data_IF_067186371453
#
_entry.id   IF_067186371453
#
_cell.length_a   1.000
_cell.length_b   1.000
_cell.length_c   1.000
_cell.angle_alpha   90.00
_cell.angle_beta   90.00
_cell.angle_gamma   90.00
#
_symmetry.space_group_name_H-M   'P 1'
#
loop_
_entity.id
_entity.type
_entity.pdbx_description
1 polymer ?
#
# COMPACT_ATOMS: atom_id res chain seq x y z
N UNK A 1 11.62 12.17 6.05
CA UNK A 1 12.81 11.01 7.04
C UNK A 1 12.03 10.24 7.94
N UNK A 2 12.08 9.07 8.22
CA UNK A 2 11.25 8.32 8.92
C UNK A 2 12.39 7.61 9.57
N UNK A 3 12.55 7.22 10.89
CA UNK A 3 13.38 6.46 11.35
C UNK A 3 12.82 5.42 12.85
N UNK A 4 13.10 4.64 13.14
CA UNK A 4 13.07 4.12 14.16
C UNK A 4 13.05 4.78 15.41
N UNK A 5 12.48 5.05 16.77
CA UNK A 5 12.15 5.71 17.88
C UNK A 5 13.39 5.27 19.00
N UNK A 6 14.47 4.86 18.84
CA UNK A 6 15.44 4.25 19.78
C UNK A 6 15.24 4.25 21.40
N UNK A 7 14.67 5.75 21.47
CA UNK A 7 14.51 6.11 22.90
C UNK A 7 13.13 5.38 24.01
N UNK A 8 12.17 4.71 23.32
CA UNK A 8 11.37 4.57 23.78
C UNK A 8 11.37 2.96 23.50
N UNK A 9 11.67 1.96 22.54
CA UNK A 9 11.71 0.97 22.16
C UNK A 9 12.32 0.16 23.49
N UNK A 10 11.15 -0.59 23.69
CA UNK A 10 11.18 -2.02 24.82
C UNK A 10 12.09 -2.92 23.75
N UNK A 11 12.32 -4.15 23.93
CA UNK A 11 13.00 -4.87 22.68
C UNK A 11 12.20 -5.72 22.28
N UNK A 12 10.78 -5.96 23.27
CA UNK A 12 9.98 -6.42 22.88
C UNK A 12 8.73 -6.23 21.65
N UNK A 13 9.76 -4.51 21.08
CA UNK A 13 8.97 -3.72 20.40
C UNK A 13 10.25 -2.96 19.04
N UNK A 14 11.05 -3.66 19.39
CA UNK A 14 12.16 -2.76 18.35
C UNK A 14 12.44 -3.47 17.47
N UNK A 15 11.81 -2.97 16.16
CA UNK A 15 11.87 -4.15 14.72
C UNK A 15 13.30 -3.84 14.34
N UNK A 16 14.26 -3.45 14.60
CA UNK A 16 15.87 -4.24 14.81
C UNK A 16 16.71 -4.04 13.57
N UNK A 17 15.96 -3.53 12.40
CA UNK A 17 15.96 -3.49 10.93
C UNK A 17 15.24 -2.68 10.04
N UNK A 18 15.48 -1.22 10.03
CA UNK A 18 15.41 -0.47 9.27
C UNK A 18 14.42 -1.00 7.63
N UNK A 19 15.04 -2.10 7.15
CA UNK A 19 14.53 -3.04 6.24
C UNK A 19 13.12 -2.68 6.03
N UNK A 20 13.03 -3.65 7.32
CA UNK A 20 11.45 -3.90 7.76
C UNK A 20 10.22 -2.67 8.17
N UNK A 21 11.42 -1.58 8.69
CA UNK A 21 10.57 -0.43 9.03
C UNK A 21 9.88 0.06 7.61
N UNK A 22 11.24 0.00 6.47
CA UNK A 22 10.95 0.84 5.33
C UNK A 22 9.80 -0.12 4.28
N UNK A 23 9.60 -1.09 4.41
CA UNK A 23 8.83 -1.81 3.78
C UNK A 23 6.91 -2.14 4.23
N UNK A 24 6.61 -1.33 5.91
CA UNK A 24 5.76 -0.94 6.43
C UNK A 24 5.41 0.31 5.84
N UNK A 25 6.11 1.51 5.98
CA UNK A 25 6.27 2.46 5.43
C UNK A 25 5.36 2.46 3.57
N UNK A 26 5.80 1.63 2.81
CA UNK A 26 5.68 1.24 1.55
C UNK A 26 3.70 1.70 1.74
N UNK A 27 3.35 1.40 1.93
CA UNK A 27 1.44 1.22 2.36
C UNK A 27 1.16 2.59 2.41
N UNK A 28 1.27 2.97 3.86
CA UNK A 28 1.53 4.34 4.11
C UNK A 28 1.59 5.59 3.23
N UNK A 29 3.01 5.50 2.63
CA UNK A 29 2.54 6.61 2.01
C UNK A 29 2.69 6.62 0.59
N UNK A 30 2.25 5.31 0.27
CA UNK A 30 1.38 5.18 -1.47
C UNK A 30 2.90 4.99 -2.39
N UNK A 31 3.54 4.27 -1.44
CA UNK A 31 5.19 4.40 -2.41
C UNK A 31 5.09 3.66 -3.77
N UNK A 32 5.57 4.22 -5.14
CA UNK A 32 5.34 3.28 -6.41
C UNK A 32 6.64 2.28 -6.54
N UNK A 33 8.11 2.52 -5.61
CA UNK A 33 9.66 2.12 -5.58
C UNK A 33 9.36 2.07 -4.25
N UNK A 34 9.83 0.34 -4.04
CA UNK A 34 11.13 1.14 -2.19
C UNK A 34 12.37 0.97 -3.30
N UNK A 35 13.03 1.19 -2.62
CA UNK A 35 14.59 1.41 -2.90
C UNK A 35 15.66 1.30 -1.76
N UNK A 36 16.37 0.24 -1.41
CA UNK A 36 17.08 -0.42 -0.51
C UNK A 36 18.64 -0.24 -0.82
N UNK A 37 19.67 0.89 -0.48
CA UNK A 37 20.92 1.14 -0.88
C UNK A 37 21.97 0.44 0.29
N UNK A 38 22.51 -0.86 -0.70
CA UNK A 38 23.45 -1.93 0.89
C UNK A 38 24.75 -1.56 0.22
N UNK A 39 25.97 -2.38 1.01
CA UNK A 39 27.18 -2.77 0.24
C UNK A 39 27.67 -3.39 -0.56
N UNK A 40 26.56 -4.46 -0.57
CA UNK A 40 27.01 -5.68 -0.97
C UNK A 40 26.52 -5.42 -2.85
N UNK A 41 25.76 -4.16 -3.48
CA UNK A 41 25.61 -4.20 -4.69
C UNK A 41 24.65 -5.22 -5.34
N UNK A 42 24.10 -5.72 -4.61
CA UNK A 42 23.11 -6.22 -5.13
C UNK A 42 22.60 -7.74 -4.68
N UNK A 43 21.57 -8.56 -5.02
CA UNK A 43 21.60 -10.07 -4.33
C UNK A 43 22.89 -10.77 -5.53
N UNK A 44 23.05 -11.63 -4.96
CA UNK A 44 24.01 -12.63 -5.83
C UNK A 44 23.60 -13.95 -5.85
N UNK A 45 23.79 -14.97 -6.71
CA UNK A 45 24.10 -16.56 -6.57
C UNK A 45 24.62 -17.53 -5.49
N UNK A 46 26.32 -16.50 -5.17
CA UNK A 46 26.88 -17.24 -3.83
C UNK A 46 27.04 -15.60 -3.53
N UNK A 47 27.38 -15.65 -2.25
CA UNK A 47 28.74 -14.98 -2.09
C UNK A 47 29.98 -14.22 -2.62
N UNK A 48 30.00 -13.21 -2.99
CA UNK A 48 30.83 -13.00 -4.11
C UNK A 48 32.08 -12.76 -3.57
N UNK A 49 32.45 -12.60 -1.87
CA UNK A 49 33.92 -12.66 -1.57
C UNK A 49 34.27 -13.92 -1.32
N UNK A 50 33.51 -14.82 -1.51
CA UNK A 50 33.88 -16.41 -1.03
C UNK A 50 34.07 -17.19 -2.45
N UNK A 51 33.02 -16.79 -3.58
CA UNK A 51 32.51 -17.73 -4.85
C UNK A 51 32.97 -16.24 -5.84
N UNK A 52 34.31 -16.76 -6.42
CA UNK A 52 34.70 -15.96 -7.94
C UNK A 52 33.72 -16.41 -8.83
N UNK A 53 32.79 -17.65 -9.03
CA UNK A 53 31.78 -17.19 -9.92
C UNK A 53 29.90 -16.87 -9.32
N UNK A 54 30.58 -16.14 -8.36
CA UNK A 54 29.01 -15.91 -7.92
C UNK A 54 28.80 -14.36 -8.82
N UNK A 55 27.51 -14.58 -9.28
CA UNK A 55 26.80 -13.57 -10.22
C UNK A 55 25.79 -12.89 -9.47
N UNK A 56 25.68 -11.33 -9.98
CA UNK A 56 24.51 -10.83 -9.47
C UNK A 56 23.29 -10.95 -10.25
N UNK A 57 22.39 -10.98 -9.59
CA UNK A 57 21.19 -11.82 -9.89
C UNK A 57 20.08 -10.09 -10.46
N UNK A 58 19.74 -9.67 -11.85
CA UNK A 58 20.10 -8.29 -11.97
C UNK A 58 18.33 -8.13 -11.55
N UNK A 59 17.29 -9.38 -12.03
CA UNK A 59 15.80 -9.15 -12.09
C UNK A 59 15.56 -10.71 -10.85
N UNK A 60 14.48 -10.44 -9.94
CA UNK A 60 13.98 -11.58 -9.14
C UNK A 60 12.24 -11.24 -9.09
N UNK A 61 11.55 -12.01 -9.75
CA UNK A 61 10.23 -12.40 -10.29
C UNK A 61 9.53 -12.35 -9.04
N UNK A 62 9.85 -12.88 -7.82
CA UNK A 62 9.43 -13.41 -6.70
C UNK A 62 10.13 -13.86 -5.41
N UNK A 63 10.59 -13.50 -4.32
CA UNK A 63 10.98 -13.69 -3.58
C UNK A 63 10.48 -15.22 -2.57
N UNK A 64 11.47 -16.20 -3.28
CA UNK A 64 10.94 -17.52 -2.47
C UNK A 64 11.94 -17.86 -1.55
N UNK A 65 11.39 -19.01 -0.41
CA UNK A 65 12.29 -19.55 0.69
C UNK A 65 14.02 -19.44 -0.48
N UNK A 66 13.94 -20.43 -1.90
CA UNK A 66 14.90 -20.74 -2.49
C UNK A 66 15.91 -19.47 -2.32
N UNK A 67 15.41 -18.27 -2.87
CA UNK A 67 16.18 -17.07 -2.81
C UNK A 67 16.61 -16.72 -1.88
N UNK A 68 15.80 -16.59 -0.36
CA UNK A 68 16.35 -16.36 0.84
C UNK A 68 17.69 -17.35 0.96
N UNK A 69 17.42 -18.65 0.48
CA UNK A 69 18.62 -19.65 0.94
C UNK A 69 19.76 -18.98 0.04
N UNK A 70 19.33 -17.91 -0.67
CA UNK A 70 20.82 -17.80 -1.44
C UNK A 70 21.62 -16.81 -0.28
N UNK A 71 20.85 -15.41 0.34
CA UNK A 71 21.22 -14.87 1.16
C UNK A 71 21.82 -15.11 2.63
N UNK A 72 20.88 -16.27 2.89
CA UNK A 72 21.83 -17.20 4.35
C UNK A 72 23.44 -18.02 4.26
N UNK A 73 23.26 -18.62 2.52
CA UNK A 73 24.62 -18.92 2.63
C UNK A 73 26.39 -17.92 2.73
N UNK A 74 25.94 -16.67 3.24
CA UNK A 74 26.79 -15.48 3.23
C UNK A 74 26.85 -14.98 4.57
N UNK A 75 26.83 -15.63 5.67
CA UNK A 75 27.50 -15.21 6.98
C UNK A 75 28.44 -14.08 6.93
N UNK A 76 28.81 -13.22 7.54
CA UNK A 76 28.66 -12.08 7.80
C UNK A 76 29.02 -11.95 9.36
N UNK A 77 29.74 -12.05 10.14
CA UNK A 77 29.69 -12.13 11.39
C UNK A 77 29.47 -10.70 12.00
N UNK A 78 29.16 -9.51 11.44
CA UNK A 78 29.23 -7.96 11.72
C UNK A 78 27.78 -6.97 11.63
N UNK A 79 26.80 -7.88 11.11
CA UNK A 79 25.34 -6.54 10.91
C UNK A 79 24.21 -7.30 11.21
N UNK A 80 23.73 -6.92 12.59
CA UNK A 80 22.05 -7.21 12.93
C UNK A 80 21.23 -6.71 11.26
N UNK A 81 21.10 -6.52 10.18
CA UNK A 81 20.94 -6.52 8.53
C UNK A 81 21.51 -6.81 7.78
N UNK A 82 21.34 -8.13 7.38
CA UNK A 82 22.45 -8.65 6.11
C UNK A 82 21.17 -8.69 4.63
N UNK A 83 21.78 -9.39 3.85
CA UNK A 83 20.97 -9.55 2.59
C UNK A 83 19.37 -10.30 3.08
N UNK A 84 19.28 -11.36 3.76
CA UNK A 84 18.25 -11.66 3.86
C UNK A 84 17.05 -10.97 4.81
N UNK A 85 17.54 -9.65 5.65
CA UNK A 85 16.06 -8.94 5.55
C UNK A 85 15.90 -8.12 4.46
N UNK A 86 16.50 -8.01 3.42
CA UNK A 86 16.58 -7.30 2.46
C UNK A 86 15.62 -7.54 1.49
N UNK A 87 15.81 -8.64 1.54
CA UNK A 87 15.26 -9.56 1.14
C UNK A 87 13.77 -10.06 1.18
N UNK A 88 13.57 -9.74 2.85
CA UNK A 88 11.98 -10.11 3.39
C UNK A 88 11.65 -8.56 3.22
N UNK A 89 12.09 -7.70 3.53
CA UNK A 89 11.55 -6.13 2.74
C UNK A 89 11.18 -5.96 1.59
N UNK A 90 12.04 -6.48 0.47
CA UNK A 90 11.28 -6.90 -0.62
C UNK A 90 10.30 -7.66 -0.83
N UNK A 91 10.31 -8.99 -0.46
CA UNK A 91 9.18 -9.63 -0.71
C UNK A 91 8.25 -8.67 -0.01
N UNK A 92 7.88 -7.95 1.09
CA UNK A 92 6.63 -7.24 1.73
C UNK A 92 6.38 -6.12 1.14
N UNK A 93 7.44 -5.64 -0.21
CA UNK A 93 6.74 -4.51 -0.55
C UNK A 93 6.43 -5.11 -1.99
N UNK A 94 6.91 -6.18 -2.39
CA UNK A 94 6.26 -6.79 -3.59
C UNK A 94 5.11 -7.91 -3.51
N UNK A 95 4.82 -8.11 -2.55
CA UNK A 95 3.20 -8.39 -2.21
C UNK A 95 2.00 -7.62 -2.01
N UNK A 96 2.92 -6.46 -1.40
CA UNK A 96 1.89 -5.27 -1.47
C UNK A 96 2.24 -4.41 -2.90
N UNK A 97 2.11 -5.19 -4.20
CA UNK A 97 2.03 -4.84 -5.54
C UNK A 97 3.33 -3.58 -5.39
N UNK A 98 4.47 -3.08 -4.84
CA UNK A 98 5.30 -2.54 -5.38
C UNK A 98 6.65 -2.70 -5.78
N UNK A 99 7.23 -2.12 -6.78
CA UNK A 99 8.41 -3.13 -7.07
C UNK A 99 9.58 -2.30 -5.90
N UNK A 100 10.66 -3.69 -5.69
CA UNK A 100 11.78 -3.38 -4.70
C UNK A 100 12.83 -2.92 -5.87
N UNK A 101 13.90 -2.40 -5.24
CA UNK A 101 15.20 -2.23 -6.03
C UNK A 101 16.15 -2.13 -4.72
N UNK A 102 17.40 -3.13 -4.63
CA UNK A 102 18.24 -3.31 -3.98
C UNK A 102 19.77 -3.05 -4.76
N UNK A 103 20.56 -1.83 -4.29
CA UNK A 103 21.58 -1.07 -5.25
C UNK A 103 22.75 -1.20 -4.07
N UNK A 104 23.79 -0.85 -5.27
CA UNK A 104 24.79 -0.50 -4.53
C UNK A 104 24.56 1.34 -3.73
N UNK A 105 25.04 1.42 -2.59
CA UNK A 105 24.81 2.50 -1.45
C UNK A 105 25.90 4.26 -2.28
N UNK A 106 26.21 3.21 -3.30
CA UNK A 106 27.47 4.45 -3.79
C UNK A 106 26.84 6.01 -5.07
N UNK A 107 27.36 6.98 -4.47
CA UNK A 107 26.74 8.35 -5.32
C UNK A 107 26.19 8.22 -6.26
N UNK A 108 24.92 8.45 -7.09
CA UNK A 108 24.68 8.45 -8.34
C UNK A 108 23.32 6.92 -8.94
N UNK A 109 23.59 5.83 -7.89
CA UNK A 109 22.77 4.81 -8.22
C UNK A 109 21.78 4.96 -8.65
N UNK A 110 21.00 5.66 -7.80
CA UNK A 110 19.42 6.03 -7.67
C UNK A 110 19.50 6.62 -9.29
N UNK A 111 20.07 7.62 -9.48
CA UNK A 111 19.94 8.23 -11.07
C UNK A 111 19.54 7.29 -12.18
N UNK A 112 20.84 6.31 -11.98
CA UNK A 112 21.24 5.26 -12.90
C UNK A 112 19.90 4.25 -13.03
N UNK A 113 19.21 3.48 -11.92
CA UNK A 113 18.23 2.92 -11.69
C UNK A 113 17.27 3.61 -12.44
N UNK A 114 16.60 4.89 -12.16
CA UNK A 114 16.02 5.86 -12.63
C UNK A 114 15.99 6.30 -14.60
N UNK A 115 17.27 6.33 -14.96
CA UNK A 115 17.28 5.86 -16.37
C UNK A 115 17.08 5.12 -16.98
N UNK A 116 17.19 3.40 -16.08
CA UNK A 116 17.15 2.25 -16.63
C UNK A 116 18.16 1.22 -16.69
N UNK A 117 19.15 1.63 -16.42
CA UNK A 117 20.28 1.23 -16.79
C UNK A 117 20.11 0.12 -15.31
N UNK A 118 21.12 -1.28 -16.06
CA UNK A 118 21.01 -2.23 -14.86
C UNK A 118 22.57 -2.43 -13.78
N UNK A 119 21.87 -1.65 -12.44
CA UNK A 119 22.93 -0.81 -11.64
C UNK A 119 22.71 -1.70 -9.97
N UNK A 120 21.23 -2.61 -9.64
CA UNK A 120 21.36 -3.68 -8.76
C UNK A 120 20.17 -4.92 -8.95
N UNK A 121 19.41 -5.14 -8.27
CA UNK A 121 18.57 -6.00 -8.18
C UNK A 121 17.40 -5.59 -7.98
N UNK A 122 16.32 -5.96 -9.15
CA UNK A 122 14.89 -5.38 -8.61
C UNK A 122 14.18 -6.72 -8.92
N UNK A 123 13.45 -6.50 -7.85
CA UNK A 123 12.32 -7.59 -7.25
C UNK A 123 10.77 -6.97 -7.93
N UNK A 124 10.31 -7.98 -8.88
CA UNK A 124 8.75 -7.39 -9.07
C UNK A 124 8.10 -7.44 -8.26
N UNK A 125 6.98 -6.72 -8.35
CA UNK A 125 5.90 -6.21 -7.64
C UNK A 125 4.82 -7.46 -8.23
N UNK A 126 4.06 -7.95 -7.29
CA UNK A 126 3.33 -9.47 -7.15
C UNK A 126 1.51 -8.70 -7.68
N UNK A 127 1.45 -8.48 -8.50
CA UNK A 127 -0.20 -8.28 -8.71
C UNK A 127 -0.25 -6.52 -8.60
N UNK A 128 -1.04 -6.05 -9.31
CA UNK A 128 -1.11 -4.45 -9.05
C UNK A 128 -1.42 -4.12 -7.56
N UNK A 129 -1.31 -3.34 -7.15
CA UNK A 129 -1.43 -3.11 -6.26
C UNK A 129 -2.83 -2.41 -5.74
N UNK A 130 -3.58 -1.90 -6.70
CA UNK A 130 -4.72 -1.24 -6.71
C UNK A 130 -5.63 -2.72 -6.39
N UNK A 131 -5.11 -3.88 -6.91
CA UNK A 131 -5.93 -4.87 -6.64
C UNK A 131 -5.49 -5.61 -5.22
N UNK A 132 -4.62 -5.51 -4.77
CA UNK A 132 -4.75 -5.78 -3.07
C UNK A 132 -4.95 -4.39 -1.82
N UNK A 133 -4.74 -3.73 -2.65
CA UNK A 133 -5.52 -2.14 -1.80
C UNK A 133 -7.33 -2.78 -1.90
N UNK A 134 -7.77 -3.55 -2.91
CA UNK A 134 -9.18 -3.46 -3.02
C UNK A 134 -9.38 -5.08 -2.40
N UNK A 135 -8.19 -5.72 -2.68
CA UNK A 135 -8.85 -7.27 -1.61
C UNK A 135 -9.00 -7.02 0.20
N UNK A 136 -8.20 -6.21 0.58
CA UNK A 136 -8.24 -6.36 1.86
C UNK A 136 -9.84 -5.69 2.70
N UNK A 137 -9.75 -4.92 1.58
CA UNK A 137 -11.11 -3.79 2.13
C UNK A 137 -12.16 -4.57 2.47
N UNK A 138 -12.46 -5.96 1.20
CA UNK A 138 -13.28 -6.70 1.24
C UNK A 138 -13.03 -7.80 2.25
N UNK A 139 -12.37 -7.69 3.32
CA UNK A 139 -11.85 -8.65 4.53
C UNK A 139 -12.85 -7.57 5.45
N UNK A 140 -12.86 -6.37 5.47
CA UNK A 140 -13.40 -5.54 6.56
C UNK A 140 -14.28 -5.80 6.97
N UNK A 141 -14.97 -5.55 8.49
CA UNK A 141 -16.53 -5.38 8.72
C UNK A 141 -16.68 -4.65 8.44
N UNK A 142 -17.48 -4.06 7.74
CA UNK A 142 -18.80 -2.73 7.39
C UNK A 142 -18.83 -2.10 9.32
N UNK A 143 -18.78 -0.59 9.13
CA UNK A 143 -19.09 -0.21 10.44
C UNK A 143 -20.61 0.29 10.38
N UNK A 144 -21.27 0.64 9.15
CA UNK A 144 -22.65 1.35 8.72
C UNK A 144 -22.92 0.89 7.03
N UNK A 145 -23.86 1.52 6.37
CA UNK A 145 -24.12 1.22 5.07
C UNK A 145 -24.53 2.70 4.34
N UNK A 146 -24.12 3.05 3.29
CA UNK A 146 -24.80 4.41 2.54
C UNK A 146 -25.95 3.32 1.53
N UNK A 147 -27.23 4.41 1.25
CA UNK A 147 -27.72 3.64 0.59
C UNK A 147 -27.76 4.61 -0.37
N UNK A 148 -27.66 4.28 -1.44
CA UNK A 148 -27.48 4.97 -2.97
C UNK A 148 -28.77 5.31 -3.93
N UNK A 149 -28.80 6.30 -4.61
CA UNK A 149 -29.67 6.20 -6.11
C UNK A 149 -29.40 5.25 -6.89
N UNK A 150 -30.02 5.31 -8.26
CA UNK A 150 -29.66 4.29 -9.45
C UNK A 150 -28.52 5.17 -10.18
N UNK A 151 -28.53 6.29 -9.93
CA UNK A 151 -27.69 7.61 -10.87
C UNK A 151 -26.28 7.17 -10.46
N UNK A 152 -26.11 7.11 -9.28
CA UNK A 152 -25.07 6.88 -7.96
C UNK A 152 -24.24 5.64 -8.50
N UNK A 153 -25.54 4.40 -8.64
CA UNK A 153 -25.07 3.25 -8.87
C UNK A 153 -24.07 2.92 -10.15
N UNK A 154 -25.01 3.75 -10.85
CA UNK A 154 -24.61 3.28 -12.50
C UNK A 154 -23.17 4.33 -12.55
N UNK A 155 -22.68 5.20 -11.88
CA UNK A 155 -21.86 6.49 -11.49
C UNK A 155 -20.35 5.18 -11.20
N UNK A 156 -20.81 4.40 -10.11
CA UNK A 156 -19.72 3.32 -9.54
C UNK A 156 -19.72 2.14 -10.18
N UNK A 157 -20.77 1.11 -10.85
CA UNK A 157 -20.50 0.29 -11.41
C UNK A 157 -19.88 0.60 -12.76
N UNK A 158 -20.57 1.45 -13.59
CA UNK A 158 -20.41 1.92 -15.05
C UNK A 158 -18.97 2.66 -15.45
N UNK A 159 -18.78 3.51 -14.63
CA UNK A 159 -18.27 4.46 -15.07
C UNK A 159 -17.12 4.54 -13.83
N UNK A 160 -17.25 3.77 -13.20
CA UNK A 160 -15.70 3.59 -11.98
C UNK A 160 -15.48 4.98 -11.19
N UNK A 161 -16.78 6.08 -11.12
CA UNK A 161 -16.65 7.35 -10.22
C UNK A 161 -15.96 6.69 -8.81
N UNK A 162 -16.23 7.90 -7.86
CA UNK A 162 -16.21 8.15 -6.71
C UNK A 162 -17.86 8.25 -6.28
N UNK A 163 -18.04 8.28 -4.91
CA UNK A 163 -19.61 8.40 -4.93
C UNK A 163 -19.82 9.62 -3.49
N UNK A 164 -20.22 10.39 -4.83
CA UNK A 164 -20.71 12.29 -4.26
C UNK A 164 -21.66 11.88 -3.62
N UNK A 165 -21.95 13.03 -2.88
CA UNK A 165 -22.57 13.36 -1.35
C UNK A 165 -23.99 13.00 -2.39
N UNK A 166 -24.74 13.53 -3.23
CA UNK A 166 -25.51 14.03 -4.21
C UNK A 166 -26.51 12.59 -4.49
N UNK A 167 -25.19 11.67 -4.33
CA UNK A 167 -25.87 10.53 -4.82
C UNK A 167 -26.68 9.28 -3.59
N UNK A 168 -26.24 9.80 -2.23
CA UNK A 168 -26.01 9.03 -1.13
C UNK A 168 -27.47 9.66 -0.71
N UNK A 169 -28.67 8.43 -0.33
CA UNK A 169 -29.89 8.66 -0.20
C UNK A 169 -30.44 8.53 1.52
N UNK A 170 -29.69 7.38 1.99
CA UNK A 170 -29.70 7.50 3.71
C UNK A 170 -28.43 6.80 3.91
N UNK A 171 -27.84 7.13 5.04
CA UNK A 171 -26.94 6.54 5.95
C UNK A 171 -27.33 5.72 7.26
N UNK A 172 -27.20 4.37 6.98
CA UNK A 172 -27.20 3.48 8.44
C UNK A 172 -25.95 3.15 9.45
N UNK A 173 -26.01 2.88 10.62
CA UNK A 173 -25.11 2.81 11.30
C UNK A 173 -24.45 3.92 12.06
N UNK A 174 -23.16 4.00 12.52
CA UNK A 174 -22.24 4.53 13.16
C UNK A 174 -20.56 5.01 12.63
N UNK A 175 -20.33 5.57 12.05
CA UNK A 175 -18.79 5.44 11.30
C UNK A 175 -17.99 6.58 11.65
N UNK A 176 -16.59 6.45 11.34
CA UNK A 176 -15.99 7.96 11.42
C UNK A 176 -14.71 7.80 9.78
N UNK A 177 -14.33 8.72 9.79
CA UNK A 177 -13.37 8.80 8.56
C UNK A 177 -12.31 7.43 8.34
N UNK A 178 -12.19 7.20 7.92
CA UNK A 178 -11.33 6.10 7.09
C UNK A 178 -12.03 4.72 7.54
N UNK A 179 -13.22 4.80 8.28
CA UNK A 179 -14.58 3.35 8.34
C UNK A 179 -14.65 2.47 7.07
N UNK A 180 -14.61 0.94 7.16
CA UNK A 180 -15.16 0.84 5.93
C UNK A 180 -16.82 0.92 6.62
N UNK A 181 -17.09 0.89 5.11
CA UNK A 181 -19.00 1.08 5.22
C UNK A 181 -19.12 0.63 3.45
N UNK A 182 -20.51 -0.65 3.64
CA UNK A 182 -20.90 -0.86 2.97
C UNK A 182 -22.15 0.07 1.64
N UNK A 183 -21.95 0.02 0.42
CA UNK A 183 -22.84 0.86 -0.19
C UNK A 183 -23.39 -0.15 -1.04
N UNK A 184 -25.19 0.31 -1.01
CA UNK A 184 -26.47 -0.48 -1.15
C UNK A 184 -27.09 0.69 -1.94
N UNK A 185 -28.06 -0.09 -2.86
CA UNK A 185 -29.12 0.33 -3.92
C UNK A 185 -30.22 0.87 -2.35
N UNK A 186 -31.27 1.41 -2.80
CA UNK A 186 -32.21 1.64 -1.99
C UNK A 186 -33.31 0.23 -1.63
N UNK A 187 -32.91 -0.72 -2.50
CA UNK A 187 -33.77 -2.06 -1.80
C UNK A 187 -32.73 -2.22 -1.20
N UNK A 188 -31.65 -1.98 -0.31
CA UNK A 188 -30.99 -2.67 0.44
C UNK A 188 -30.20 -3.34 -0.19
N UNK A 189 -30.03 -3.80 -1.18
CA UNK A 189 -29.06 -4.70 -1.70
C UNK A 189 -27.15 -4.74 -1.75
N UNK A 190 -26.75 -4.55 -0.81
CA UNK A 190 -25.25 -4.19 -1.14
C UNK A 190 -24.34 -4.50 -2.47
N UNK A 191 -23.62 -3.66 -3.20
CA UNK A 191 -22.78 -4.25 -4.27
C UNK A 191 -21.33 -3.42 -4.49
N UNK A 192 -21.59 -2.94 -3.47
CA UNK A 192 -20.09 -2.20 -3.51
C UNK A 192 -19.49 -1.95 -1.81
N UNK A 193 -18.30 -1.72 -1.64
CA UNK A 193 -17.36 -1.43 0.08
C UNK A 193 -16.61 -0.40 -0.45
N UNK A 194 -16.46 0.72 0.40
CA UNK A 194 -15.44 1.94 0.29
C UNK A 194 -15.20 2.11 1.88
N UNK A 195 -14.10 2.77 1.94
CA UNK A 195 -13.96 3.77 3.11
C UNK A 195 -14.66 5.20 3.00
N UNK A 196 -14.84 5.43 4.15
CA UNK A 196 -15.36 6.59 4.24
C UNK A 196 -14.31 8.08 4.83
N UNK A 197 -14.85 8.79 3.24
CA UNK A 197 -14.11 10.39 4.00
C UNK A 197 -14.92 10.82 4.74
N UNK A 198 -16.07 10.60 5.11
CA UNK A 198 -16.43 11.34 6.30
C UNK A 198 -17.41 10.55 6.92
N UNK A 199 -17.42 10.94 8.58
CA UNK A 199 -17.86 10.15 9.30
C UNK A 199 -19.85 10.33 9.30
N UNK A 200 -20.06 9.70 9.88
CA UNK A 200 -21.87 9.73 9.58
C UNK A 200 -22.83 9.98 9.62
N UNK A 201 -22.45 11.22 10.56
CA UNK A 201 -22.52 11.99 11.07
C UNK A 201 -22.98 13.50 9.86
N UNK A 202 -21.55 13.57 9.52
CA UNK A 202 -21.23 14.86 8.27
C UNK A 202 -21.98 14.02 7.40
N UNK A 203 -21.42 12.72 7.00
CA UNK A 203 -22.47 12.43 5.77
C UNK A 203 -23.54 12.52 6.12
N UNK A 204 -24.53 12.61 6.55
CA UNK A 204 -26.05 12.82 7.26
C UNK A 204 -26.23 14.10 6.85
N UNK A 205 -25.66 15.07 7.20
CA UNK A 205 -25.57 16.45 7.03
C UNK A 205 -25.68 17.20 5.15
N UNK A 206 -24.33 16.33 4.78
CA UNK A 206 -24.36 16.46 2.94
C UNK A 206 -25.12 15.54 1.94
N UNK A 207 -25.61 14.65 2.58
CA UNK A 207 -26.67 13.44 1.55
C UNK A 207 -27.28 14.65 1.14
N UNK A 208 -27.24 14.36 -1.02
CA UNK A 208 -28.33 15.12 -1.53
C UNK A 208 -27.71 16.54 -1.94
N UNK A 209 -26.83 16.90 -1.65
CA UNK A 209 -25.78 18.25 -1.58
C UNK A 209 -24.85 17.96 -2.73
N UNK A 210 -24.25 19.30 -3.42
CA UNK A 210 -23.36 19.42 -4.79
C UNK A 210 -21.80 19.26 -3.71
N UNK A 211 -20.95 18.50 -4.60
CA UNK A 211 -19.64 18.45 -4.17
C UNK A 211 -19.07 19.85 -3.19
N UNK A 212 -19.48 21.06 -4.03
CA UNK A 212 -19.37 22.19 -3.57
C UNK A 212 -19.79 23.21 -2.87
N UNK A 213 -20.92 22.42 -2.15
CA UNK A 213 -21.71 22.68 -0.84
C UNK A 213 -21.23 22.15 0.50
N UNK A 214 -20.37 21.05 0.08
CA UNK A 214 -19.87 20.37 1.15
C UNK A 214 -19.07 21.49 2.37
N UNK A 215 -18.13 22.43 1.93
CA UNK A 215 -17.92 23.16 3.06
C UNK A 215 -18.44 24.08 3.37
N UNK A 216 -19.95 24.94 3.12
CA UNK A 216 -20.57 25.65 3.47
C UNK A 216 -21.52 25.08 4.25
N UNK A 217 -21.78 23.43 4.57
CA UNK A 217 -22.28 23.00 5.56
C UNK A 217 -21.93 22.08 6.72
N UNK A 218 -20.47 21.78 6.33
CA UNK A 218 -19.51 21.36 7.56
C UNK A 218 -18.64 22.30 8.02
N UNK A 219 -18.08 23.37 7.35
CA UNK A 219 -17.19 24.24 7.60
C UNK A 219 -15.78 23.90 7.27
N UNK A 220 -15.82 22.91 6.62
CA UNK A 220 -14.36 22.74 5.53
C UNK A 220 -14.74 21.52 4.55
N UNK A 221 -13.93 20.80 3.81
CA UNK A 221 -13.90 20.60 2.65
C UNK A 221 -13.00 19.16 2.49
N UNK A 222 -12.78 17.80 2.89
CA UNK A 222 -11.25 16.94 3.05
C UNK A 222 -11.47 16.22 1.14
N UNK A 223 -12.54 16.42 0.58
CA UNK A 223 -12.70 15.41 -0.89
C UNK A 223 -14.07 16.08 -1.20
N UNK A 224 -14.33 15.96 -2.63
CA UNK A 224 -15.24 16.53 -3.23
C UNK A 224 -16.73 15.03 -3.29
N UNK A 225 -15.71 13.83 -2.84
CA UNK A 225 -16.88 12.68 -2.22
C UNK A 225 -16.99 12.03 -0.70
N UNK A 226 -17.54 10.88 -0.69
CA UNK A 226 -18.22 10.64 0.17
C UNK A 226 -17.55 9.00 0.43
N UNK A 227 -17.20 8.54 -0.87
CA UNK A 227 -16.54 7.12 -1.05
C UNK A 227 -15.45 7.91 -2.16
N UNK A 228 -14.02 7.72 -2.26
CA UNK A 228 -13.31 7.63 -3.17
C UNK A 228 -12.92 6.20 -4.14
N UNK A 229 -12.74 6.73 -5.38
CA UNK A 229 -12.53 5.62 -6.09
C UNK A 229 -12.03 4.40 -6.01
N UNK A 230 -10.79 5.25 -5.88
CA UNK A 230 -9.73 4.25 -5.20
C UNK A 230 -9.63 3.25 -4.06
N UNK A 231 -10.31 3.83 -2.92
CA UNK A 231 -11.03 3.40 -1.74
C UNK A 231 -12.15 2.84 -2.13
N UNK A 232 -12.66 1.80 -3.11
CA UNK A 232 -13.92 1.58 -3.01
C UNK A 232 -13.86 0.47 -4.30
N UNK A 233 -14.51 -0.87 -3.49
CA UNK A 233 -15.04 -1.99 -4.44
C UNK A 233 -16.19 -2.68 -4.56
N UNK A 234 -16.22 -3.19 -6.25
CA UNK A 234 -17.52 -3.05 -6.52
C UNK A 234 -17.50 -5.02 -6.19
N UNK A 235 -18.58 -5.28 -5.59
CA UNK A 235 -18.96 -7.16 -5.01
C UNK A 235 -19.94 -7.56 -6.17
N UNK A 236 -20.50 -7.13 -7.04
CA UNK A 236 -21.41 -7.65 -7.63
C UNK A 236 -21.31 -7.27 -8.99
#
# INVERSE_FOLDING_TARGET
VINENDTVSVEEIKFGDNDALAAMVVDLVEADLLVILTDAGGVYTADPRKHADARRIPEIERVTASVEALAASGESDLGTGGMITKLRAARRASEAGVRCAILPGEPGMLGKLLAGEDVGTLVQALGERQRLRKRWMLDLKARGSLLVDDGARAALIERKKSLLPSGVREVHGTFLSGDPVEIATLDGRAFARGLAVYSADEVRRISGLRSAEIEGRLGYRLLDCVVHRDDLVVTA
#
